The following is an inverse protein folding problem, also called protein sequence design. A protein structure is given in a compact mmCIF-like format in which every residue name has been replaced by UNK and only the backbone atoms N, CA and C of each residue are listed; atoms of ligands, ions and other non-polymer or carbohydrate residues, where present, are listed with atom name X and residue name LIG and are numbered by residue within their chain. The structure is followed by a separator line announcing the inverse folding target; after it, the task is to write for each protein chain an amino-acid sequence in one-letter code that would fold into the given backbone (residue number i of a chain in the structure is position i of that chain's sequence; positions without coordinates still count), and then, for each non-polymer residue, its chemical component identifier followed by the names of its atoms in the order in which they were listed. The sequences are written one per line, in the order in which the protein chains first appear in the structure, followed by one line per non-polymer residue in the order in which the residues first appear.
data_IF_715318022855
#
_entry.id   IF_715318022855
#
_cell.length_a   1.000
_cell.length_b   1.000
_cell.length_c   1.000
_cell.angle_alpha   90.00
_cell.angle_beta   90.00
_cell.angle_gamma   90.00
#
_symmetry.space_group_name_H-M   'P 1'
#
loop_
_entity.id
_entity.type
_entity.pdbx_description
1 polymer ?
#
# COMPACT_ATOMS: atom_id res chain seq x y z
N UNK A 1 4.61 22.29 0.59
CA UNK A 1 3.83 21.42 -0.57
C UNK A 1 2.51 20.96 0.51
N UNK A 2 0.88 20.90 0.00
CA UNK A 2 0.39 20.65 1.35
C UNK A 2 0.65 19.01 1.04
N UNK A 3 -0.13 18.91 2.68
CA UNK A 3 0.28 17.30 2.90
C UNK A 3 -0.47 16.52 2.18
N UNK A 4 -1.42 16.67 1.88
CA UNK A 4 -2.42 15.69 0.85
C UNK A 4 -2.92 16.58 0.15
N UNK A 5 -3.17 16.40 -1.07
CA UNK A 5 -4.02 17.05 -2.61
C UNK A 5 -4.68 15.55 -3.29
N UNK A 6 -5.53 16.03 -4.09
CA UNK A 6 -6.95 15.19 -4.85
C UNK A 6 -6.83 16.05 -5.95
N UNK A 7 -6.45 15.56 -7.16
CA UNK A 7 -6.35 16.46 -8.29
C UNK A 7 -7.61 15.75 -9.77
N UNK A 8 -8.22 16.34 -10.26
CA UNK A 8 -9.14 15.77 -11.32
C UNK A 8 -9.86 16.76 -11.97
N UNK A 9 -9.44 17.86 -12.09
CA UNK A 9 -10.18 18.65 -12.91
C UNK A 9 -8.96 19.35 -14.02
N UNK A 10 -9.80 19.98 -14.97
CA UNK A 10 -9.04 20.25 -15.97
C UNK A 10 -8.23 21.22 -15.26
N UNK A 11 -8.88 22.71 -14.80
CA UNK A 11 -8.23 23.61 -14.10
C UNK A 11 -6.89 23.24 -13.11
N UNK A 12 -7.08 21.94 -12.53
CA UNK A 12 -5.98 21.70 -11.51
C UNK A 12 -5.09 20.85 -12.45
N UNK A 13 -5.51 20.36 -13.49
CA UNK A 13 -4.29 19.66 -14.33
C UNK A 13 -4.51 20.45 -15.52
N UNK A 14 -3.88 21.47 -15.76
CA UNK A 14 -3.41 22.54 -16.56
C UNK A 14 -2.40 21.92 -17.60
N UNK A 15 -2.50 21.77 -18.45
CA UNK A 15 -1.11 21.14 -19.68
C UNK A 15 0.20 22.03 -19.08
N UNK A 16 1.02 20.89 -19.33
CA UNK A 16 2.66 21.66 -18.66
C UNK A 16 2.82 21.88 -17.05
N UNK A 17 1.62 22.41 -16.75
CA UNK A 17 2.04 22.63 -14.86
C UNK A 17 2.29 21.37 -14.40
N UNK A 18 3.86 22.08 -13.20
CA UNK A 18 3.94 20.53 -11.85
C UNK A 18 2.97 20.98 -11.31
N UNK A 19 2.96 19.22 -11.13
CA UNK A 19 1.74 19.28 -9.95
C UNK A 19 2.28 18.49 -8.56
N UNK A 20 3.64 18.05 -8.83
CA UNK A 20 4.14 17.36 -7.60
C UNK A 20 5.80 17.45 -7.86
N UNK A 21 6.30 17.36 -6.57
CA UNK A 21 7.98 17.37 -6.56
C UNK A 21 8.71 16.49 -5.11
N UNK A 22 9.57 15.93 -5.06
CA UNK A 22 9.96 15.28 -4.11
C UNK A 22 11.07 14.95 -4.21
N UNK A 23 12.45 14.91 -2.94
CA UNK A 23 13.46 14.58 -3.25
C UNK A 23 14.11 13.49 -2.59
N UNK A 24 12.37 12.76 -2.23
CA UNK A 24 12.86 10.80 -1.96
C UNK A 24 12.72 9.90 -2.71
N UNK A 25 13.29 8.95 -2.61
CA UNK A 25 13.37 7.67 -3.51
C UNK A 25 11.68 7.37 -3.44
N UNK A 26 10.87 6.66 -4.72
CA UNK A 26 9.74 6.32 -4.86
C UNK A 26 10.28 5.13 -5.53
N UNK A 27 8.76 3.99 -5.08
CA UNK A 27 8.54 2.91 -5.49
C UNK A 27 7.29 2.48 -6.11
N UNK A 28 7.45 1.88 -6.74
CA UNK A 28 5.97 1.41 -7.39
C UNK A 28 6.00 0.41 -5.78
N UNK A 29 4.52 0.70 -5.66
CA UNK A 29 3.80 -0.20 -4.29
C UNK A 29 3.13 -0.95 -4.76
N UNK A 30 1.84 -0.50 -5.44
CA UNK A 30 0.82 -1.21 -5.65
C UNK A 30 -0.09 -1.47 -6.83
N UNK A 31 -0.47 -1.93 -7.66
CA UNK A 31 -1.20 -1.86 -8.77
C UNK A 31 -2.38 -2.78 -9.05
N UNK A 32 -3.31 -1.74 -9.44
CA UNK A 32 -5.06 -2.91 -8.99
C UNK A 32 -5.64 -2.98 -10.47
N UNK A 33 -5.13 -3.98 -11.01
CA UNK A 33 -5.24 -3.81 -12.81
C UNK A 33 -6.84 -3.69 -12.84
N UNK A 34 -7.88 -4.44 -12.36
CA UNK A 34 -9.23 -4.55 -12.31
C UNK A 34 -9.84 -3.01 -12.01
N UNK A 35 -9.26 -2.34 -11.20
CA UNK A 35 -9.78 -0.78 -10.03
C UNK A 35 -9.06 -0.03 -11.07
N UNK A 36 -7.82 0.26 -12.08
CA UNK A 36 -7.01 0.88 -12.78
C UNK A 36 -6.14 1.80 -11.58
N UNK A 37 -5.67 1.16 -10.49
CA UNK A 37 -5.69 1.58 -9.47
C UNK A 37 -3.95 1.73 -9.32
N UNK A 38 -2.64 2.90 -9.37
CA UNK A 38 -1.88 2.51 -9.02
C UNK A 38 -0.76 3.48 -7.94
N UNK A 39 -0.61 2.92 -7.19
CA UNK A 39 0.06 3.58 -5.61
C UNK A 39 1.51 3.95 -6.08
N UNK A 40 2.69 4.56 -6.03
CA UNK A 40 3.70 4.94 -5.25
C UNK A 40 4.15 5.32 -4.11
N UNK A 41 5.07 4.90 -3.56
CA UNK A 41 5.13 4.92 -2.08
C UNK A 41 6.64 5.40 -2.03
N UNK A 42 7.14 6.43 -1.11
CA UNK A 42 8.38 6.89 -0.60
C UNK A 42 8.92 5.83 0.45
N UNK A 43 9.78 5.89 0.05
CA UNK A 43 11.03 4.57 0.58
C UNK A 43 12.15 5.12 1.06
N UNK A 44 12.10 6.44 1.95
CA UNK A 44 13.38 7.11 2.35
C UNK A 44 14.18 8.01 1.31
N UNK A 45 15.39 8.59 1.80
CA UNK A 45 16.01 9.35 1.06
C UNK A 45 17.09 8.39 0.92
N UNK A 46 17.40 8.52 -0.79
CA UNK A 46 18.75 7.92 -1.37
C UNK A 46 20.13 7.61 -0.45
N UNK A 47 20.65 8.80 0.39
CA UNK A 47 21.77 8.66 0.68
C UNK A 47 21.47 8.88 2.41
N UNK A 48 20.08 8.07 3.21
CA UNK A 48 20.28 8.39 4.36
C UNK A 48 19.75 6.83 4.92
N UNK A 49 20.49 6.28 5.32
CA UNK A 49 19.50 5.21 6.57
C UNK A 49 18.80 5.37 7.79
N UNK A 50 18.08 4.86 7.87
CA UNK A 50 16.49 4.87 8.30
C UNK A 50 15.58 4.39 7.61
N UNK A 51 14.45 4.27 8.84
CA UNK A 51 12.53 4.76 8.29
C UNK A 51 12.49 5.89 8.14
N UNK A 52 12.01 6.68 6.89
CA UNK A 52 11.53 7.69 7.23
C UNK A 52 10.63 8.16 8.10
N UNK A 53 10.54 9.68 8.79
CA UNK A 53 9.40 9.69 9.60
C UNK A 53 8.07 9.65 9.11
N UNK A 54 8.27 10.17 7.93
CA UNK A 54 6.67 10.16 7.31
C UNK A 54 6.89 9.38 6.07
N UNK A 55 6.01 8.69 6.13
CA UNK A 55 5.56 8.16 4.32
C UNK A 55 4.94 8.79 3.61
N UNK A 56 4.71 9.42 2.01
CA UNK A 56 4.26 10.11 1.15
C UNK A 56 3.59 8.31 0.28
N UNK A 57 2.49 9.00 0.09
CA UNK A 57 1.73 7.86 -0.96
C UNK A 57 1.56 8.79 -2.02
N UNK A 58 1.07 8.16 -3.31
CA UNK A 58 0.95 9.05 -4.76
C UNK A 58 0.06 7.81 -5.47
N UNK A 59 -1.33 8.28 -5.78
CA UNK A 59 -1.82 7.21 -6.33
C UNK A 59 -2.52 8.09 -7.46
N UNK A 60 -2.61 7.27 -8.41
CA UNK A 60 -3.04 7.88 -9.87
C UNK A 60 -4.71 6.58 -9.99
N UNK A 61 -5.41 7.15 -10.48
CA UNK A 61 -6.75 6.52 -10.55
C UNK A 61 -7.84 7.18 -11.55
N UNK A 62 -8.35 6.34 -12.32
CA UNK A 62 -8.75 5.48 -13.13
C UNK A 62 -7.24 5.50 -14.10
N UNK A 63 -6.26 4.70 -14.14
CA UNK A 63 -5.01 4.19 -14.73
C UNK A 63 -5.24 3.64 -16.01
N UNK A 64 -4.83 4.31 -17.13
CA UNK A 64 -5.22 2.85 -18.39
C UNK A 64 -4.19 2.90 -19.47
N UNK A 65 -2.92 3.78 -19.20
CA UNK A 65 -1.72 3.48 -20.12
C UNK A 65 -0.57 3.60 -19.08
N UNK A 66 0.47 2.53 -18.75
CA UNK A 66 1.15 2.95 -17.68
C UNK A 66 2.44 2.56 -18.60
N UNK A 67 3.29 3.34 -18.72
CA UNK A 67 5.25 3.56 -18.90
C UNK A 67 5.89 4.23 -17.51
N UNK A 68 6.13 3.30 -16.73
CA UNK A 68 6.54 3.26 -15.44
C UNK A 68 8.24 2.71 -15.05
N UNK A 69 8.67 3.12 -14.48
CA UNK A 69 9.92 2.04 -13.45
C UNK A 69 10.07 1.82 -12.28
N UNK A 70 10.22 1.04 -12.23
CA UNK A 70 10.13 0.26 -10.41
C UNK A 70 10.49 1.26 -9.10
N UNK A 71 11.69 2.36 -9.56
CA UNK A 71 12.22 3.10 -8.79
C UNK A 71 12.41 4.31 -9.14
N UNK A 72 12.28 5.48 -8.64
CA UNK A 72 12.34 7.32 -8.98
C UNK A 72 13.05 8.01 -8.21
N UNK A 73 14.14 8.35 -8.46
CA UNK A 73 14.73 9.52 -7.18
C UNK A 73 14.48 10.77 -7.58
N UNK A 74 14.53 11.82 -6.80
CA UNK A 74 13.70 13.32 -7.13
C UNK A 74 13.17 13.28 -7.99
N UNK A 75 11.72 12.39 -7.59
CA UNK A 75 10.54 12.93 -8.91
C UNK A 75 10.13 14.30 -8.63
N UNK A 76 9.80 14.64 -10.03
CA UNK A 76 9.10 15.43 -10.25
C UNK A 76 7.72 15.06 -11.51
N UNK A 77 6.71 15.71 -11.13
CA UNK A 77 5.30 14.88 -12.02
C UNK A 77 4.65 16.31 -12.54
N UNK A 78 4.81 16.37 -13.61
CA UNK A 78 3.79 17.37 -14.40
C UNK A 78 3.00 16.65 -15.53
N UNK A 79 1.68 17.53 -15.45
CA UNK A 79 0.79 17.56 -16.64
C UNK A 79 1.38 17.48 -18.22
N UNK A 80 1.40 16.38 -19.08
CA UNK A 80 2.10 16.62 -20.40
C UNK A 80 1.51 18.15 -20.83
N UNK A 81 2.21 18.10 -22.15
CA UNK A 81 1.65 19.11 -22.87
C UNK A 81 0.51 18.83 -24.14
N UNK A 82 -0.30 19.87 -24.65
CA UNK A 82 -1.26 18.86 -25.46
C UNK A 82 -0.20 18.33 -26.54
N UNK A 83 0.87 18.91 -27.76
CA UNK A 83 1.57 18.32 -28.34
C UNK A 83 2.14 16.65 -27.62
N UNK A 84 2.80 16.53 -26.45
CA UNK A 84 3.06 15.15 -25.68
C UNK A 84 1.60 14.71 -25.82
N UNK A 85 0.49 15.17 -25.27
CA UNK A 85 -0.44 14.18 -24.81
C UNK A 85 -1.08 13.44 -26.33
N UNK A 86 -0.95 14.33 -27.69
CA UNK A 86 -1.22 13.84 -29.12
C UNK A 86 -0.10 12.54 -29.15
N UNK A 87 1.40 12.81 -29.18
CA UNK A 87 2.05 11.74 -29.45
C UNK A 87 1.94 10.47 -28.44
N UNK A 88 1.51 10.56 -26.81
CA UNK A 88 1.37 9.64 -26.22
C UNK A 88 0.08 8.44 -26.40
N UNK A 89 -0.80 9.53 -26.87
CA UNK A 89 -2.99 8.98 -27.53
C UNK A 89 -2.12 8.31 -28.74
N UNK A 90 -1.22 8.77 -29.71
CA UNK A 90 -1.29 7.89 -31.07
C UNK A 90 -0.37 6.88 -31.14
N UNK A 91 0.66 6.57 -29.82
CA UNK A 91 1.34 5.01 -29.51
C UNK A 91 0.56 4.49 -29.25
N UNK A 92 -0.62 4.87 -28.63
CA UNK A 92 -1.43 4.02 -27.59
C UNK A 92 -3.07 3.53 -28.23
N UNK A 93 -2.88 3.37 -29.87
CA UNK A 93 -4.42 3.37 -30.37
C UNK A 93 -5.19 2.59 -30.24
N UNK A 94 -4.74 1.40 -29.51
CA UNK A 94 -5.47 0.23 -28.81
C UNK A 94 -6.12 0.67 -27.81
N UNK A 95 -6.16 1.83 -27.31
CA UNK A 95 -6.47 2.31 -25.75
C UNK A 95 -7.77 3.16 -25.74
N UNK A 96 -9.11 3.39 -25.42
CA UNK A 96 -10.50 4.08 -25.81
C UNK A 96 -10.00 5.04 -24.78
N UNK A 97 -9.45 6.55 -24.82
CA UNK A 97 -8.98 7.40 -23.86
C UNK A 97 -10.46 8.45 -23.64
N UNK A 98 -10.84 7.85 -22.22
CA UNK A 98 -11.92 9.14 -21.93
C UNK A 98 -11.61 10.57 -22.38
N UNK A 99 -12.33 12.01 -22.05
CA UNK A 99 -12.15 12.83 -22.23
C UNK A 99 -11.52 13.68 -20.55
N UNK A 100 -11.65 12.58 -19.73
CA UNK A 100 -11.63 13.15 -18.49
C UNK A 100 -9.67 12.31 -18.25
N UNK A 101 -9.62 11.61 -18.95
CA UNK A 101 -8.23 10.90 -18.88
C UNK A 101 -7.23 12.44 -19.28
N UNK A 102 -6.24 12.55 -18.32
CA UNK A 102 -5.10 13.18 -18.35
C UNK A 102 -3.40 11.85 -18.52
N UNK A 103 -2.74 13.18 -18.88
CA UNK A 103 -1.29 12.61 -19.11
C UNK A 103 -0.43 12.71 -18.22
N UNK A 104 0.13 12.07 -17.17
CA UNK A 104 1.17 12.44 -16.29
C UNK A 104 2.32 12.45 -16.51
N UNK A 105 3.24 13.01 -16.86
CA UNK A 105 4.98 13.00 -17.27
C UNK A 105 5.57 12.37 -15.34
N UNK A 106 6.41 11.77 -15.74
CA UNK A 106 7.03 11.10 -14.44
C UNK A 106 8.33 11.58 -14.58
N UNK A 107 8.73 12.59 -14.51
CA UNK A 107 10.37 13.23 -14.72
C UNK A 107 11.59 12.88 -13.29
N UNK A 108 12.37 11.91 -13.29
CA UNK A 108 13.76 11.57 -12.51
C UNK A 108 14.52 11.13 -12.98
N UNK A 109 15.71 11.53 -12.83
CA UNK A 109 17.36 11.85 -13.20
C UNK A 109 17.51 11.78 -14.60
N UNK A 110 16.67 12.85 -15.30
CA UNK A 110 16.87 13.27 -16.61
C UNK A 110 16.26 12.14 -17.78
N UNK A 111 15.55 11.16 -17.10
CA UNK A 111 14.35 10.30 -17.79
C UNK A 111 13.17 10.68 -17.15
N UNK A 112 12.02 10.66 -18.41
CA UNK A 112 10.86 11.13 -18.58
C UNK A 112 9.83 9.48 -19.06
N UNK A 113 8.98 9.01 -17.68
CA UNK A 113 8.39 8.05 -17.72
C UNK A 113 6.58 8.99 -18.06
N UNK A 114 5.50 7.91 -17.94
CA UNK A 114 4.08 8.80 -17.96
C UNK A 114 3.22 7.88 -17.85
N UNK A 115 2.28 8.28 -17.20
CA UNK A 115 0.97 7.28 -16.78
C UNK A 115 -0.13 8.24 -17.11
N UNK A 116 -1.25 7.64 -18.28
CA UNK A 116 -2.37 8.43 -18.56
C UNK A 116 -3.78 7.59 -17.01
N UNK A 117 -4.13 8.80 -16.55
CA UNK A 117 -5.09 8.47 -16.07
C UNK A 117 -6.00 9.86 -15.22
N UNK A 118 -7.56 9.45 -15.28
CA UNK A 118 -8.37 10.31 -14.34
C UNK A 118 -7.89 11.38 -13.60
N UNK A 119 -7.24 11.15 -12.55
CA UNK A 119 -6.85 11.66 -11.40
C UNK A 119 -5.62 11.22 -11.00
N UNK A 120 -5.04 12.39 -10.11
CA UNK A 120 -3.68 12.17 -9.25
C UNK A 120 -3.93 12.77 -7.94
N UNK A 121 -3.07 11.83 -7.18
CA UNK A 121 -3.05 12.85 -5.40
C UNK A 121 -2.00 12.21 -4.44
N UNK A 122 -1.37 12.65 -4.01
CA UNK A 122 -0.83 12.35 -2.75
C UNK A 122 -1.10 12.65 -1.51
N UNK A 123 -0.88 11.87 -0.06
CA UNK A 123 -0.92 11.87 0.92
C UNK A 123 0.61 11.53 1.46
N UNK A 124 1.28 12.84 2.71
CA UNK A 124 2.12 12.65 2.89
C UNK A 124 1.51 12.95 4.89
N UNK A 125 1.91 11.61 5.47
CA UNK A 125 2.36 11.61 6.92
C UNK A 125 2.59 10.59 7.56
N UNK A 126 2.39 10.47 8.96
CA UNK A 126 3.16 9.09 9.71
C UNK A 126 2.48 7.97 9.49
N UNK A 127 2.40 6.76 8.61
CA UNK A 127 1.99 5.45 8.42
C UNK A 127 2.39 4.54 9.37
N UNK A 128 1.30 3.59 9.88
CA UNK A 128 1.31 2.93 10.77
C UNK A 128 2.15 1.47 10.22
N UNK A 129 3.13 0.54 10.56
CA UNK A 129 3.74 -0.15 10.39
C UNK A 129 2.51 -1.54 9.76
N UNK A 130 1.55 -1.65 10.36
CA UNK A 130 0.25 -2.42 9.83
C UNK A 130 -0.72 -1.82 8.79
N UNK A 131 -0.56 -0.71 8.61
CA UNK A 131 -1.41 0.70 7.91
C UNK A 131 -0.86 -0.26 5.99
N UNK A 132 -2.07 -0.71 5.21
CA UNK A 132 -1.34 -0.70 3.45
C UNK A 132 -1.08 0.28 3.20
N UNK A 133 -1.50 1.17 3.39
CA UNK A 133 -1.51 2.40 2.99
C UNK A 133 -2.34 3.79 2.88
N UNK A 134 -2.46 5.35 2.36
CA UNK A 134 -3.01 6.31 2.96
C UNK A 134 -4.63 6.10 2.15
N UNK A 135 -4.57 5.55 0.93
CA UNK A 135 -5.19 4.80 0.44
C UNK A 135 -5.90 3.47 0.23
N UNK A 136 -5.52 2.99 0.84
CA UNK A 136 -5.72 1.56 0.67
C UNK A 136 -6.09 1.40 2.42
N UNK A 137 -7.56 1.45 2.49
CA UNK A 137 -7.98 1.26 4.24
C UNK A 137 -8.72 0.63 4.19
N UNK A 138 -8.64 -0.01 5.64
CA UNK A 138 -9.55 -1.43 5.99
C UNK A 138 -10.84 -0.38 5.76
N UNK A 139 -11.67 -1.51 4.88
CA UNK A 139 -13.34 -1.52 4.86
C UNK A 139 -13.98 -2.58 5.64
N UNK A 140 -14.74 -2.19 6.39
CA UNK A 140 -15.23 -3.31 7.65
C UNK A 140 -16.34 -4.00 6.78
N UNK A 141 -16.89 -4.11 5.84
CA UNK A 141 -18.05 -4.59 5.18
C UNK A 141 -16.88 -5.33 3.91
N UNK A 142 -16.03 -5.40 3.92
CA UNK A 142 -15.19 -5.90 3.00
C UNK A 142 -13.56 -6.32 3.49
N UNK A 143 -13.52 -7.34 4.70
CA UNK A 143 -12.09 -7.19 5.24
C UNK A 143 -11.36 -8.42 4.02
N UNK A 144 -10.85 -7.88 3.78
CA UNK A 144 -9.82 -8.15 2.19
C UNK A 144 -8.35 -7.81 3.68
N UNK A 145 -7.71 -9.36 3.76
CA UNK A 145 -6.30 -9.60 4.30
C UNK A 145 -5.65 -8.73 3.16
N UNK A 146 -4.60 -7.83 3.64
CA UNK A 146 -3.44 -7.44 2.71
C UNK A 146 -2.59 -8.55 1.89
N UNK A 147 -3.65 -8.90 0.97
CA UNK A 147 -2.42 -10.00 -0.14
C UNK A 147 -1.76 -8.89 -0.35
N UNK A 148 -0.44 -8.65 -0.17
CA UNK A 148 0.51 -8.14 -1.36
C UNK A 148 0.56 -8.94 -2.56
N UNK A 149 -0.05 -8.70 -4.01
CA UNK A 149 -0.12 -9.70 -4.96
C UNK A 149 1.19 -9.85 -5.44
N UNK A 150 2.60 -9.25 -5.30
CA UNK A 150 3.73 -9.72 -4.91
C UNK A 150 4.83 -8.85 -4.65
N UNK A 151 5.28 -9.20 -3.36
CA UNK A 151 7.04 -8.94 -2.94
C UNK A 151 7.73 -9.87 -2.50
N UNK A 152 8.46 -10.70 -3.69
CA UNK A 152 8.45 -12.17 -3.53
C UNK A 152 7.39 -12.98 -3.54
N UNK A 153 7.20 -14.20 -4.60
CA UNK A 153 6.88 -15.21 -4.84
C UNK A 153 6.33 -16.32 -3.44
N UNK A 154 5.51 -15.83 -2.21
CA UNK A 154 4.95 -16.98 -1.63
C UNK A 154 4.16 -17.73 -2.06
N UNK A 155 4.37 -18.60 -3.22
CA UNK A 155 3.35 -20.18 -2.63
C UNK A 155 3.73 -20.87 -1.96
N UNK A 156 3.70 -20.43 -0.22
CA UNK A 156 4.44 -20.77 0.66
C UNK A 156 5.49 -20.51 2.00
N UNK A 157 6.16 -19.59 1.07
CA UNK A 157 7.67 -19.33 2.30
C UNK A 157 7.66 -17.49 2.50
N UNK A 158 7.15 -17.78 3.46
CA UNK A 158 7.44 -16.70 4.68
C UNK A 158 6.98 -17.64 5.88
N UNK A 159 7.47 -18.81 5.71
CA UNK A 159 7.05 -20.12 6.86
C UNK A 159 8.56 -20.21 7.35
N UNK A 160 8.84 -19.79 8.45
CA UNK A 160 10.40 -20.44 8.87
C UNK A 160 10.67 -21.76 8.04
N UNK A 161 11.91 -22.13 7.90
CA UNK A 161 12.34 -23.52 7.04
C UNK A 161 11.87 -24.22 8.41
N UNK A 162 11.60 -25.71 8.40
CA UNK A 162 11.27 -26.79 9.27
C UNK A 162 12.60 -26.67 9.82
N UNK A 163 13.77 -26.45 9.09
CA UNK A 163 15.14 -26.65 10.28
C UNK A 163 15.31 -24.97 11.26
N UNK A 164 15.05 -23.74 10.41
CA UNK A 164 15.16 -22.77 11.73
C UNK A 164 13.61 -22.55 12.51
N UNK A 165 12.26 -23.26 12.11
CA UNK A 165 11.78 -23.71 13.47
C UNK A 165 11.82 -24.79 13.98
N UNK A 166 12.69 -25.89 13.57
CA UNK A 166 13.92 -26.45 14.72
C UNK A 166 14.59 -25.97 15.51
N UNK A 167 15.12 -25.49 15.03
CA UNK A 167 16.48 -24.51 15.68
C UNK A 167 16.01 -23.62 16.58
N UNK A 168 14.86 -22.26 16.24
CA UNK A 168 14.14 -21.68 17.33
C UNK A 168 13.27 -22.55 18.44
N UNK A 169 12.72 -23.80 18.44
CA UNK A 169 12.22 -24.59 19.09
C UNK A 169 13.32 -25.55 19.77
N UNK A 170 14.11 -25.54 19.36
CA UNK A 170 15.80 -25.87 20.34
C UNK A 170 16.81 -25.27 21.20
N UNK A 171 16.31 -23.72 20.63
CA UNK A 171 17.08 -22.69 21.49
C UNK A 171 16.82 -22.98 22.78
N UNK A 172 17.94 -23.91 23.62
CA UNK A 172 16.96 -23.95 25.21
C UNK A 172 17.89 -22.20 26.12
N UNK A 173 16.99 -21.67 25.89
CA UNK A 173 16.87 -20.66 26.63
C UNK A 173 15.21 -19.80 27.09
N UNK A 174 14.57 -19.75 28.26
CA UNK A 174 14.65 -21.02 29.20
C UNK A 174 13.02 -21.19 30.25
N UNK A 175 13.51 -22.08 30.47
CA UNK A 175 12.23 -22.76 31.44
C UNK A 175 10.94 -23.43 31.19
N UNK A 176 11.02 -24.81 30.19
CA UNK A 176 9.71 -25.45 30.31
C UNK A 176 9.28 -25.81 31.68
N UNK A 177 8.00 -25.28 31.84
CA UNK A 177 7.00 -26.37 32.06
C UNK A 177 5.81 -27.20 31.37
N UNK A 178 6.16 -28.35 31.69
CA UNK A 178 5.35 -29.74 31.79
C UNK A 178 3.55 -29.17 30.72
N UNK A 179 3.60 -29.77 29.28
CA UNK A 179 2.59 -30.16 28.65
C UNK A 179 2.26 -28.81 27.25
N UNK A 180 2.70 -28.30 27.05
CA UNK A 180 1.86 -27.22 26.03
C UNK A 180 3.00 -26.85 25.27
N UNK A 181 2.64 -27.79 23.97
CA UNK A 181 3.38 -27.12 22.48
C UNK A 181 2.33 -26.89 21.79
N UNK A 182 2.06 -25.77 22.47
CA UNK A 182 1.41 -24.63 21.78
C UNK A 182 2.07 -22.80 22.12
N UNK A 183 2.32 -22.65 20.32
CA UNK A 183 2.67 -21.02 20.29
C UNK A 183 1.47 -20.16 20.45
N UNK A 184 1.40 -19.09 20.61
CA UNK A 184 -0.02 -18.11 20.64
C UNK A 184 0.68 -17.18 19.76
N UNK A 185 -0.84 -16.88 18.68
CA UNK A 185 -0.34 -16.21 18.14
C UNK A 185 -1.81 -14.94 18.66
N UNK A 186 -1.90 -13.74 18.04
CA UNK A 186 -3.06 -13.20 18.65
C UNK A 186 -3.80 -12.41 17.12
N UNK A 187 -4.55 -12.91 17.14
CA UNK A 187 -5.92 -12.47 16.08
C UNK A 187 -7.05 -11.50 16.48
N UNK A 188 -6.54 -10.48 15.78
CA UNK A 188 -7.58 -9.46 15.93
C UNK A 188 -8.91 -9.47 15.35
N UNK A 189 -9.83 -9.46 16.39
CA UNK A 189 -11.12 -9.92 16.01
C UNK A 189 -12.93 -8.65 15.97
N UNK A 190 -13.30 -8.75 14.73
CA UNK A 190 -14.33 -7.51 14.61
C UNK A 190 -15.51 -8.25 14.44
N UNK A 191 -16.56 -6.99 15.29
CA UNK A 191 -17.68 -7.31 15.05
C UNK A 191 -18.31 -6.44 13.99
N UNK A 192 -18.79 -6.69 12.63
CA UNK A 192 -19.13 -6.02 11.62
C UNK A 192 -20.72 -6.08 11.77
N UNK A 193 -21.80 -4.86 12.17
CA UNK A 193 -22.73 -4.91 11.78
C UNK A 193 -23.04 -4.95 10.07
N UNK A 194 -23.54 -6.00 9.44
CA UNK A 194 -24.23 -6.51 8.23
C UNK A 194 -25.87 -6.30 8.62
N UNK A 195 -26.76 -6.00 7.41
CA UNK A 195 -28.03 -5.25 7.50
C UNK A 195 -28.87 -6.20 7.91
N UNK A 196 -28.49 -7.38 8.02
CA UNK A 196 -29.59 -7.95 8.87
C UNK A 196 -28.74 -9.06 10.11
N UNK A 197 -27.86 -9.49 10.20
CA UNK A 197 -26.70 -9.98 11.58
C UNK A 197 -25.62 -9.42 12.08
N UNK A 198 -25.45 -9.58 12.98
CA UNK A 198 -23.66 -9.10 13.47
C UNK A 198 -22.79 -10.19 13.17
N UNK A 199 -21.62 -9.62 12.31
CA UNK A 199 -20.81 -10.82 11.91
C UNK A 199 -19.53 -10.62 12.36
N UNK A 200 -18.87 -11.57 13.15
CA UNK A 200 -17.71 -12.03 13.83
C UNK A 200 -16.41 -12.49 12.90
N UNK A 201 -15.69 -11.56 13.06
CA UNK A 201 -14.51 -11.99 11.53
C UNK A 201 -13.05 -12.14 12.06
N UNK A 202 -12.18 -12.38 11.59
CA UNK A 202 -11.06 -12.16 11.96
C UNK A 202 -10.25 -11.22 10.82
N UNK A 203 -9.69 -10.14 11.75
CA UNK A 203 -9.24 -8.94 10.78
C UNK A 203 -7.91 -9.04 10.42
N UNK A 204 -7.48 -10.22 11.37
CA UNK A 204 -5.78 -9.82 11.44
C UNK A 204 -5.11 -11.12 12.15
N UNK A 205 -4.02 -11.79 12.22
CA UNK A 205 -3.01 -13.12 12.89
C UNK A 205 -1.76 -12.42 12.97
N UNK A 206 -1.20 -12.47 14.48
CA UNK A 206 0.05 -11.35 14.50
C UNK A 206 0.78 -12.39 15.04
N UNK A 207 2.37 -12.31 14.90
CA UNK A 207 3.30 -13.18 16.14
C UNK A 207 3.61 -12.55 17.18
N UNK A 208 3.06 -11.01 17.04
CA UNK A 208 3.34 -10.15 18.71
C UNK A 208 2.69 -9.71 18.72
N UNK A 209 2.18 -9.45 20.36
CA UNK A 209 0.40 -8.81 21.12
C UNK A 209 0.86 -7.11 20.53
N UNK A 210 2.00 -6.71 20.45
CA UNK A 210 2.14 -5.55 19.75
C UNK A 210 2.30 -4.68 18.23
N UNK A 211 1.83 -5.71 17.80
CA UNK A 211 1.34 -5.70 16.52
C UNK A 211 -0.15 -5.90 15.90
N UNK A 212 -0.28 -6.93 17.33
CA UNK A 212 -2.01 -7.02 17.09
C UNK A 212 -2.57 -6.01 17.74
N UNK A 213 -1.90 -5.00 18.78
CA UNK A 213 -3.14 -3.85 19.42
C UNK A 213 -2.45 -2.57 18.52
N UNK A 214 -1.15 -2.64 18.05
CA UNK A 214 -1.45 -1.54 16.76
C UNK A 214 -2.42 -1.51 15.15
N UNK A 215 -2.47 -2.77 14.93
CA UNK A 215 -3.71 -2.89 14.64
C UNK A 215 -5.03 -3.02 14.57
N UNK A 216 -5.30 -3.86 15.88
CA UNK A 216 -6.66 -3.15 16.78
C UNK A 216 -6.74 -1.60 16.73
N UNK A 217 -5.75 -0.37 17.04
CA UNK A 217 -6.05 0.67 16.98
C UNK A 217 -6.48 1.74 15.78
N UNK A 218 -5.84 0.42 15.03
CA UNK A 218 -5.74 1.28 13.46
C UNK A 218 -7.49 0.35 13.30
N UNK A 219 -8.06 -0.28 13.78
CA UNK A 219 -9.71 -0.84 13.14
C UNK A 219 -10.58 -0.59 14.00
N UNK A 220 -10.27 -0.15 14.95
CA UNK A 220 -11.36 0.01 16.61
C UNK A 220 -12.41 1.29 15.78
N UNK A 221 -11.57 2.36 15.50
CA UNK A 221 -12.45 3.42 15.08
C UNK A 221 -13.99 3.30 13.54
N UNK A 222 -13.66 2.14 13.39
CA UNK A 222 -14.46 1.90 11.67
C UNK A 222 -15.19 0.76 11.79
N UNK A 223 -15.54 0.10 13.11
CA UNK A 223 -15.97 -1.44 13.88
C UNK A 223 -16.83 -1.19 14.95
N UNK A 224 -18.26 -1.76 15.43
CA UNK A 224 -18.96 -1.72 16.25
C UNK A 224 -18.00 -2.38 17.47
N UNK A 225 -17.24 -3.68 17.56
CA UNK A 225 -16.28 -4.23 18.07
C UNK A 225 -14.99 -4.47 17.73
N UNK A 226 -13.91 -4.63 18.89
CA UNK A 226 -12.56 -5.04 18.06
C UNK A 226 -11.88 -5.34 19.42
N UNK A 227 -11.44 -6.76 19.50
CA UNK A 227 -10.88 -7.48 20.08
C UNK A 227 -9.61 -7.98 20.15
N UNK A 228 -8.87 -8.51 20.56
CA UNK A 228 -7.85 -9.29 20.65
C UNK A 228 -8.06 -10.65 20.66
N UNK A 229 -7.91 -11.81 20.14
CA UNK A 229 -7.62 -13.46 21.05
C UNK A 229 -6.62 -13.62 20.98
N UNK A 230 -6.16 -14.28 21.84
CA UNK A 230 -5.10 -15.26 22.30
C UNK A 230 -5.21 -17.03 21.73
N UNK A 231 -4.92 -17.35 20.42
CA UNK A 231 -5.06 -18.84 19.98
C UNK A 231 -4.22 -19.38 19.89
N UNK A 232 -4.06 -20.18 20.78
CA UNK A 232 -2.67 -21.51 20.68
C UNK A 232 -3.00 -22.34 19.63
N UNK A 233 -1.79 -22.75 18.90
CA UNK A 233 -1.23 -23.60 17.89
C UNK A 233 -0.75 -24.23 18.24
N UNK A 234 -1.04 -25.40 17.74
CA UNK A 234 -0.28 -26.54 18.10
C UNK A 234 1.13 -26.57 17.09
N UNK A 235 2.04 -27.52 17.71
CA UNK A 235 3.49 -27.49 17.12
C UNK A 235 3.76 -28.56 17.11
#
# INVERSE_FOLDING_TARGET
MTNKAWLRSDQQLAPGTEIFRSDRRFLLWAYTVSHGQLLLRSVGRPDLAGKPETTIDLLFKPATVLKIRDDYRCLAIRCATAAETEIIKAENTSVTFSRDDHVFLLESQGETDHIVAMAAGWHEDVLSPTSPGFFNTFYPDMPVWPSKPLSGADGGFNIASAQELVEALRADDQELIRRERYRYVYVVMTRVSRAHEPDITGAGVFLTRADAEDAQATITPRVADCWIEELPIGI
#
